data_IF_000705800855
#
_entry.id   IF_000705800855
#
_cell.length_a   1.000
_cell.length_b   1.000
_cell.length_c   1.000
_cell.angle_alpha   90.00
_cell.angle_beta   90.00
_cell.angle_gamma   90.00
#
_symmetry.space_group_name_H-M   'P 1'
#
loop_
_entity.id
_entity.type
_entity.pdbx_description
1 polymer ?
#
# COMPACT_ATOMS: atom_id res chain seq x y z
N UNK A 1 27.27 27.78 3.17
CA UNK A 1 26.55 26.68 2.83
C UNK A 1 26.31 26.58 1.48
N UNK A 2 27.10 25.28 0.88
CA UNK A 2 27.37 24.66 -0.32
C UNK A 2 25.90 24.52 -0.90
N UNK A 3 25.93 24.50 -2.35
CA UNK A 3 24.77 24.42 -3.61
C UNK A 3 25.00 22.42 -3.53
N UNK A 4 24.25 21.68 -3.56
CA UNK A 4 24.68 20.56 -4.57
C UNK A 4 23.71 19.88 -5.03
N UNK A 5 24.01 19.55 -6.51
CA UNK A 5 23.15 19.47 -7.38
C UNK A 5 23.41 17.77 -8.09
N UNK A 6 21.88 16.90 -8.04
CA UNK A 6 22.21 15.43 -8.38
C UNK A 6 21.34 15.35 -9.69
N UNK A 7 21.73 15.11 -10.86
CA UNK A 7 20.99 14.92 -12.30
C UNK A 7 20.48 13.74 -12.53
N UNK A 8 20.45 12.96 -11.06
CA UNK A 8 19.96 10.96 -11.01
C UNK A 8 19.43 11.11 -9.88
N UNK A 9 18.81 11.92 -9.55
CA UNK A 9 18.40 11.46 -8.05
C UNK A 9 17.35 10.31 -8.02
N UNK A 10 16.51 9.93 -8.93
CA UNK A 10 15.82 8.71 -8.62
C UNK A 10 14.90 8.92 -7.64
N UNK A 11 14.83 8.27 -6.32
CA UNK A 11 13.79 8.56 -5.45
C UNK A 11 14.36 9.87 -4.32
N UNK A 12 15.04 10.43 -4.62
CA UNK A 12 15.72 11.57 -3.95
C UNK A 12 16.44 11.73 -2.81
N UNK A 13 17.46 10.48 -2.68
CA UNK A 13 17.90 10.39 -1.40
C UNK A 13 19.12 11.33 -0.92
N UNK A 14 19.47 11.85 -2.13
CA UNK A 14 21.00 12.91 -2.24
C UNK A 14 20.50 13.85 -1.95
N UNK A 15 19.13 14.71 -2.58
CA UNK A 15 18.79 15.92 -1.94
C UNK A 15 18.14 15.80 -0.70
N UNK A 16 17.69 14.84 0.14
CA UNK A 16 17.55 14.34 1.51
C UNK A 16 18.21 14.84 2.26
N UNK A 17 19.30 14.29 2.25
CA UNK A 17 20.35 14.35 2.82
C UNK A 17 21.06 15.49 2.79
N UNK A 18 21.09 16.44 1.72
CA UNK A 18 22.08 16.99 1.35
C UNK A 18 20.98 18.34 2.09
N UNK A 19 19.93 18.45 2.02
CA UNK A 19 18.87 19.69 2.94
C UNK A 19 18.67 18.69 4.21
N UNK A 20 19.08 17.94 5.15
CA UNK A 20 18.98 17.68 5.89
C UNK A 20 20.39 18.24 6.88
N UNK A 21 21.44 18.08 5.82
CA UNK A 21 22.76 19.02 6.48
C UNK A 21 22.75 20.20 6.34
N UNK A 22 21.64 20.87 5.79
CA UNK A 22 20.93 22.53 5.58
C UNK A 22 21.58 22.69 4.18
N UNK A 23 22.42 22.44 3.63
CA UNK A 23 23.27 22.63 1.98
C UNK A 23 21.39 22.90 1.55
N UNK A 24 22.05 23.50 0.10
CA UNK A 24 21.05 23.96 -0.99
C UNK A 24 21.12 22.83 -2.00
N UNK A 25 19.97 22.25 -1.91
CA UNK A 25 20.24 20.58 -2.76
C UNK A 25 19.23 20.87 -3.87
N UNK A 26 19.28 20.65 -5.39
CA UNK A 26 19.01 20.38 -6.22
C UNK A 26 18.81 19.19 -7.04
N UNK A 27 17.62 18.43 -7.04
CA UNK A 27 17.48 16.95 -8.01
C UNK A 27 16.67 17.11 -9.41
N UNK A 28 17.48 16.51 -9.93
CA UNK A 28 16.87 16.00 -11.41
C UNK A 28 16.74 14.87 -12.05
N UNK A 29 15.54 14.41 -12.42
CA UNK A 29 15.41 12.50 -13.11
C UNK A 29 14.82 12.86 -14.51
N UNK A 30 15.43 12.39 -15.52
CA UNK A 30 15.05 12.19 -16.74
C UNK A 30 13.71 11.19 -17.08
N UNK A 31 13.03 10.39 -16.38
CA UNK A 31 12.67 9.36 -15.72
C UNK A 31 11.06 10.35 -15.57
N UNK A 32 9.64 10.62 -15.53
CA UNK A 32 8.75 11.04 -15.08
C UNK A 32 8.29 10.40 -14.01
N UNK A 33 8.35 8.77 -13.55
CA UNK A 33 8.20 8.29 -12.98
C UNK A 33 8.94 8.62 -11.47
N UNK A 34 10.19 8.72 -11.83
CA UNK A 34 11.41 8.70 -10.54
C UNK A 34 11.29 10.44 -10.19
N UNK A 35 10.69 11.19 -11.29
CA UNK A 35 10.51 12.72 -10.93
C UNK A 35 9.66 13.24 -9.96
N UNK A 36 8.29 12.13 -10.03
CA UNK A 36 6.90 12.08 -9.57
C UNK A 36 7.36 11.55 -7.80
N UNK A 37 8.31 10.45 -7.91
CA UNK A 37 8.58 9.87 -6.37
C UNK A 37 9.57 10.85 -5.90
N UNK A 38 10.25 11.72 -6.41
CA UNK A 38 11.17 12.42 -5.95
C UNK A 38 10.67 13.47 -5.80
N UNK A 39 9.37 14.20 -6.10
CA UNK A 39 8.95 15.44 -5.78
C UNK A 39 7.77 15.04 -4.85
N UNK A 40 7.36 13.65 -4.39
CA UNK A 40 6.74 13.01 -2.97
C UNK A 40 7.51 12.59 -1.87
N UNK A 41 8.90 12.30 -1.92
CA UNK A 41 9.41 11.89 -1.10
C UNK A 41 10.13 13.22 -0.52
N UNK A 42 10.61 14.02 -1.11
CA UNK A 42 11.73 15.13 -0.82
C UNK A 42 10.93 16.34 -1.21
N UNK A 43 10.10 17.05 -1.67
CA UNK A 43 10.05 18.49 -1.90
C UNK A 43 8.25 18.15 -1.09
N UNK A 44 7.39 17.71 -1.05
CA UNK A 44 6.15 17.81 -0.99
C UNK A 44 5.95 17.94 0.38
N UNK A 45 6.91 16.66 1.52
CA UNK A 45 7.01 16.72 2.85
C UNK A 45 7.32 18.13 3.87
N UNK A 46 8.64 18.75 2.99
CA UNK A 46 9.06 19.95 3.28
C UNK A 46 8.12 20.81 2.99
N UNK A 47 7.36 21.28 1.93
CA UNK A 47 6.60 22.28 1.64
C UNK A 47 5.31 22.48 2.39
N UNK A 48 4.36 20.74 2.30
CA UNK A 48 3.09 20.40 2.58
C UNK A 48 3.01 19.64 3.91
N UNK A 49 4.02 19.38 4.96
CA UNK A 49 3.63 18.90 5.89
C UNK A 49 3.82 19.33 7.00
N UNK A 50 3.63 20.42 6.75
CA UNK A 50 3.51 21.70 7.98
C UNK A 50 2.05 21.39 8.03
N UNK A 51 1.59 22.28 9.39
CA UNK A 51 0.65 22.80 10.32
C UNK A 51 -0.35 23.59 9.33
N UNK A 52 -1.84 23.51 9.14
CA UNK A 52 -2.56 24.50 8.63
C UNK A 52 -4.02 24.90 9.02
N UNK A 53 -4.34 25.65 8.67
CA UNK A 53 -5.72 26.38 9.21
C UNK A 53 -6.54 26.30 8.31
N UNK A 54 -7.81 26.39 8.51
CA UNK A 54 -8.37 26.36 7.64
C UNK A 54 -10.20 27.24 8.22
N UNK A 55 -10.88 28.07 7.81
CA UNK A 55 -12.57 28.07 8.05
C UNK A 55 -12.86 26.80 7.61
N UNK A 56 -14.25 26.53 8.44
CA UNK A 56 -14.89 25.59 8.27
C UNK A 56 -15.71 25.53 6.95
N UNK A 57 -15.91 26.61 6.20
CA UNK A 57 -16.25 26.90 5.11
C UNK A 57 -15.86 26.83 4.05
N UNK A 58 -14.23 26.89 4.11
CA UNK A 58 -13.74 26.52 3.13
C UNK A 58 -12.96 25.23 3.14
N UNK A 59 -12.82 24.64 4.55
CA UNK A 59 -12.54 23.06 4.65
C UNK A 59 -14.04 22.15 3.87
N UNK A 60 -14.98 22.87 4.20
CA UNK A 60 -16.09 22.03 3.67
C UNK A 60 -15.95 21.99 1.94
N UNK A 61 -15.82 23.22 1.24
CA UNK A 61 -15.50 23.45 0.12
C UNK A 61 -14.31 22.55 -0.27
N UNK A 62 -13.72 22.34 0.13
CA UNK A 62 -12.43 21.40 -0.59
C UNK A 62 -12.41 20.23 -0.44
N UNK A 63 -12.90 19.14 1.24
CA UNK A 63 -13.19 18.36 1.33
C UNK A 63 -14.51 17.34 1.37
N UNK A 64 -15.23 18.40 1.01
CA UNK A 64 -17.12 18.08 1.45
C UNK A 64 -17.51 17.42 2.90
N UNK A 65 -18.17 16.68 2.80
CA UNK A 65 -18.97 15.43 4.05
C UNK A 65 -17.99 14.92 4.22
N UNK A 66 -17.07 14.09 3.55
CA UNK A 66 -16.40 12.88 3.67
C UNK A 66 -14.95 13.27 4.77
N UNK A 67 -14.16 14.35 4.26
CA UNK A 67 -13.39 15.47 4.64
C UNK A 67 -13.79 15.53 6.17
N UNK A 68 -15.09 16.06 6.55
CA UNK A 68 -15.30 16.40 8.16
C UNK A 68 -15.71 15.02 9.16
N UNK A 69 -16.20 13.69 7.91
CA UNK A 69 -16.06 12.85 8.76
C UNK A 69 -14.86 11.88 9.31
N UNK A 70 -13.69 11.95 8.37
CA UNK A 70 -12.33 12.04 8.42
C UNK A 70 -11.75 12.73 9.78
N UNK A 71 -12.05 14.28 9.79
CA UNK A 71 -11.56 14.99 10.63
C UNK A 71 -12.13 14.51 12.24
N UNK A 72 -13.35 14.35 12.41
CA UNK A 72 -14.15 13.92 13.77
C UNK A 72 -13.32 12.44 14.07
N UNK A 73 -13.01 11.93 13.12
CA UNK A 73 -12.51 10.54 13.43
C UNK A 73 -11.03 10.37 13.91
N UNK A 74 -10.45 11.22 13.40
CA UNK A 74 -9.04 11.53 13.79
C UNK A 74 -9.21 12.57 15.47
N UNK A 75 -10.20 12.88 15.74
CA UNK A 75 -10.20 13.82 17.09
C UNK A 75 -10.28 15.12 17.20
N UNK A 76 -10.02 15.37 15.38
CA UNK A 76 -9.81 16.50 15.32
C UNK A 76 -10.46 17.66 15.30
N UNK A 77 -10.87 18.67 16.78
CA UNK A 77 -12.28 19.36 17.02
C UNK A 77 -11.66 20.35 16.54
N UNK A 78 -13.17 21.52 15.86
CA UNK A 78 -13.27 22.36 15.23
C UNK A 78 -13.79 23.45 16.22
N UNK A 79 -12.50 24.39 16.77
CA UNK A 79 -12.48 25.15 17.08
C UNK A 79 -13.02 26.71 17.31
N UNK A 80 -13.77 27.77 17.26
CA UNK A 80 -14.40 28.63 16.75
C UNK A 80 -14.58 28.77 15.49
N UNK A 81 -14.57 27.55 14.61
CA UNK A 81 -15.34 27.77 12.97
C UNK A 81 -13.99 27.88 12.88
N UNK A 82 -12.55 27.39 13.21
CA UNK A 82 -11.47 27.16 12.87
C UNK A 82 -11.09 25.67 12.90
N UNK A 83 -10.49 25.33 12.14
CA UNK A 83 -9.61 23.92 11.68
C UNK A 83 -8.30 23.63 11.84
N UNK A 84 -7.79 23.23 12.97
CA UNK A 84 -6.11 22.84 12.51
C UNK A 84 -5.65 21.24 12.27
N UNK A 85 -5.24 21.51 11.07
CA UNK A 85 -4.69 20.22 10.79
C UNK A 85 -3.40 20.51 11.14
N UNK A 86 -2.77 19.73 11.60
CA UNK A 86 -1.04 19.60 12.23
C UNK A 86 -0.45 19.38 11.28
N UNK A 87 -0.59 18.35 9.78
CA UNK A 87 0.33 17.77 9.09
C UNK A 87 -0.63 17.84 7.46
N UNK A 88 -0.87 19.07 6.72
CA UNK A 88 -2.01 19.10 5.76
C UNK A 88 -1.11 18.02 4.56
N UNK A 89 -0.11 17.55 4.60
CA UNK A 89 -0.31 16.52 3.40
C UNK A 89 -0.15 15.50 4.23
N UNK A 90 -0.14 14.63 4.81
CA UNK A 90 -0.42 13.63 5.38
C UNK A 90 -2.42 13.56 5.51
N UNK A 91 -2.87 14.60 6.14
CA UNK A 91 -4.20 14.64 5.95
C UNK A 91 -4.85 14.28 4.38
N UNK A 92 -4.13 15.17 2.83
CA UNK A 92 -4.47 15.37 2.06
C UNK A 92 -4.62 13.84 1.20
N UNK A 93 -2.93 12.90 1.98
CA UNK A 93 -2.55 11.97 0.78
C UNK A 93 -4.18 11.03 1.42
N UNK A 94 -4.19 11.08 3.25
CA UNK A 94 -5.00 10.06 3.22
C UNK A 94 -6.71 10.03 3.08
N UNK A 95 -7.22 11.15 2.72
CA UNK A 95 -8.14 11.49 2.59
C UNK A 95 -8.32 11.36 0.91
N UNK A 96 -7.33 11.89 0.04
CA UNK A 96 -7.27 11.20 -1.42
C UNK A 96 -7.26 9.54 -1.85
N UNK A 97 -6.32 9.10 -1.15
CA UNK A 97 -6.15 7.54 -0.57
C UNK A 97 -7.67 6.97 -0.50
N UNK A 98 -8.33 7.21 0.20
CA UNK A 98 -9.71 6.70 0.58
C UNK A 98 -10.72 7.13 -0.58
N UNK A 99 -10.46 8.17 -1.01
CA UNK A 99 -11.19 8.15 -2.40
C UNK A 99 -11.30 7.38 -3.41
N UNK A 100 -9.64 7.33 -3.85
CA UNK A 100 -9.14 6.93 -4.89
C UNK A 100 -9.58 5.01 -4.65
N UNK A 101 -9.01 4.25 -3.82
CA UNK A 101 -9.89 3.42 -2.80
C UNK A 101 -10.94 2.98 -3.16
N UNK A 102 -11.91 3.83 -2.74
CA UNK A 102 -13.52 3.98 -3.60
C UNK A 102 -13.75 3.86 -4.51
N UNK A 103 -13.59 4.28 -5.65
CA UNK A 103 -13.55 4.43 -6.69
C UNK A 103 -12.84 3.12 -7.56
N UNK A 104 -11.77 3.01 -7.37
CA UNK A 104 -10.98 1.42 -7.74
C UNK A 104 -12.22 0.27 -7.58
N UNK A 105 -12.32 0.30 -5.99
CA UNK A 105 -13.28 -1.04 -5.55
C UNK A 105 -14.49 -0.68 -6.38
N UNK A 106 -15.24 0.67 -7.16
CA UNK A 106 -16.86 0.17 -7.53
C UNK A 106 -15.85 0.03 -8.99
N UNK A 107 -15.06 0.22 -9.07
CA UNK A 107 -14.48 -0.37 -10.46
C UNK A 107 -14.51 -1.49 -11.49
N UNK A 108 -13.49 -2.12 -10.46
CA UNK A 108 -12.51 -3.62 -10.22
C UNK A 108 -12.64 -4.48 -8.83
N UNK A 109 -14.19 -3.88 -8.08
CA UNK A 109 -13.68 -4.69 -6.95
C UNK A 109 -14.61 -6.11 -7.44
N UNK A 110 -15.25 -5.85 -8.34
CA UNK A 110 -15.91 -6.96 -8.83
C UNK A 110 -14.64 -8.39 -9.56
N UNK A 111 -13.56 -8.03 -9.37
CA UNK A 111 -12.59 -9.09 -9.29
C UNK A 111 -11.60 -9.25 -8.96
N UNK A 112 -12.21 -9.36 -7.49
CA UNK A 112 -11.91 -9.21 -6.10
C UNK A 112 -13.20 -10.15 -5.09
N UNK A 113 -13.61 -11.01 -5.72
CA UNK A 113 -15.14 -10.98 -4.82
C UNK A 113 -14.56 -11.32 -3.30
N UNK A 114 -15.34 -11.15 -2.69
CA UNK A 114 -15.48 -11.37 -0.98
C UNK A 114 -15.91 -13.22 -0.89
N UNK A 115 -15.25 -13.94 -0.15
CA UNK A 115 -15.34 -15.55 0.13
C UNK A 115 -16.97 -15.79 0.85
N UNK A 116 -17.28 -16.45 1.33
CA UNK A 116 -18.39 -17.13 1.65
C UNK A 116 -18.72 -16.22 3.10
N UNK A 117 -17.59 -16.04 3.99
CA UNK A 117 -17.37 -15.58 5.04
C UNK A 117 -17.40 -14.01 4.60
N UNK A 118 -18.01 -13.65 3.43
CA UNK A 118 -17.06 -11.88 3.64
C UNK A 118 -15.79 -10.87 3.22
N UNK A 119 -14.68 -12.67 3.54
CA UNK A 119 -13.03 -11.89 3.86
C UNK A 119 -12.71 -11.84 2.53
N UNK A 120 -12.41 -10.27 1.91
CA UNK A 120 -11.87 -9.97 0.37
C UNK A 120 -10.30 -10.38 0.32
N UNK A 121 -10.03 -11.48 -0.62
CA UNK A 121 -8.90 -11.62 -0.65
C UNK A 121 -7.76 -10.61 -0.84
N UNK A 122 -6.29 -10.49 0.01
CA UNK A 122 -5.62 -9.87 -0.06
C UNK A 122 -4.70 -9.88 -0.97
N UNK A 123 -4.11 -11.11 -1.46
CA UNK A 123 -3.71 -11.43 -2.52
C UNK A 123 -3.84 -12.91 -3.44
N UNK A 124 -3.21 -12.74 -4.90
CA UNK A 124 -3.49 -14.18 -5.39
C UNK A 124 -2.34 -14.72 -5.63
N UNK A 125 -2.23 -16.05 -5.88
CA UNK A 125 -0.87 -16.85 -5.67
C UNK A 125 -1.60 -17.50 -7.14
N UNK A 126 -1.11 -17.60 -8.21
CA UNK A 126 -0.83 -17.67 -9.20
C UNK A 126 0.61 -19.10 -9.55
N UNK A 127 0.47 -20.13 -9.92
CA UNK A 127 1.50 -20.93 -9.73
C UNK A 127 0.90 -21.73 -11.62
N UNK A 128 1.94 -22.55 -12.47
CA UNK A 128 1.91 -22.85 -13.29
C UNK A 128 1.97 -24.30 -12.83
N UNK A 129 1.32 -25.20 -13.26
CA UNK A 129 1.35 -27.08 -13.01
C UNK A 129 1.98 -27.52 -14.19
N UNK A 130 2.16 -28.78 -13.25
CA UNK A 130 2.88 -29.96 -14.24
C UNK A 130 2.39 -31.31 -14.03
N UNK A 131 2.09 -32.05 -15.08
CA UNK A 131 1.20 -33.26 -14.98
C UNK A 131 2.75 -34.23 -14.36
N UNK A 132 2.08 -34.86 -13.04
CA UNK A 132 3.49 -35.80 -12.65
C UNK A 132 3.64 -36.71 -13.34
N UNK A 133 5.24 -37.17 -13.44
CA UNK A 133 5.56 -38.08 -14.37
C UNK A 133 5.83 -38.96 -13.80
N UNK A 134 4.88 -39.79 -12.79
CA UNK A 134 4.76 -41.04 -12.50
C UNK A 134 3.44 -41.42 -13.07
N UNK A 135 3.24 -42.31 -14.26
CA UNK A 135 2.42 -42.61 -15.27
C UNK A 135 1.31 -43.33 -14.00
N UNK A 136 1.27 -43.77 -13.39
CA UNK A 136 -0.23 -43.75 -12.19
C UNK A 136 -0.39 -42.63 -11.61
N UNK A 137 0.03 -42.18 -11.34
CA UNK A 137 -0.40 -40.21 -10.51
C UNK A 137 -1.19 -39.43 -11.24
N UNK A 138 0.02 -39.19 -12.12
CA UNK A 138 -1.28 -38.54 -13.59
C UNK A 138 -1.28 -36.78 -12.80
N UNK A 139 -1.73 -36.48 -11.48
CA UNK A 139 -1.95 -35.51 -10.74
C UNK A 139 -0.96 -34.09 -11.49
N UNK A 140 -1.76 -33.11 -11.25
CA UNK A 140 -1.28 -31.60 -11.76
C UNK A 140 -0.43 -30.73 -10.47
N UNK A 141 0.50 -30.70 -10.50
CA UNK A 141 1.50 -30.32 -9.44
C UNK A 141 1.78 -29.26 -9.71
N UNK A 142 1.78 -27.97 -8.79
CA UNK A 142 1.94 -26.40 -8.73
C UNK A 142 3.31 -26.12 -8.88
N UNK A 143 3.83 -25.81 -9.97
CA UNK A 143 5.85 -25.11 -9.90
C UNK A 143 6.08 -24.11 -8.91
N UNK A 144 5.83 -24.54 -7.80
CA UNK A 144 6.21 -23.39 -6.54
C UNK A 144 7.38 -23.86 -5.75
N UNK A 145 8.59 -22.79 -6.16
CA UNK A 145 9.85 -23.24 -5.52
C UNK A 145 9.48 -23.45 -3.99
N UNK A 146 8.60 -22.94 -3.08
CA UNK A 146 8.11 -23.65 -2.03
C UNK A 146 6.51 -23.53 -1.19
N UNK A 147 6.09 -24.55 -0.55
CA UNK A 147 4.87 -24.09 -0.25
C UNK A 147 4.44 -23.16 1.06
N UNK A 148 5.10 -22.91 1.77
CA UNK A 148 5.14 -21.87 2.66
C UNK A 148 5.14 -20.57 2.18
N UNK A 149 4.23 -19.59 2.47
CA UNK A 149 3.54 -18.33 2.34
C UNK A 149 4.26 -17.47 3.53
N UNK A 150 4.45 -17.94 4.98
CA UNK A 150 5.17 -17.47 5.58
C UNK A 150 6.04 -18.68 6.49
N UNK A 151 7.33 -18.20 6.92
CA UNK A 151 8.13 -19.12 7.19
C UNK A 151 9.28 -18.46 8.89
N UNK A 152 8.42 -17.93 9.41
CA UNK A 152 8.83 -17.21 10.38
C UNK A 152 8.84 -17.79 12.17
N UNK A 153 9.62 -17.48 12.69
CA UNK A 153 9.20 -17.78 14.79
C UNK A 153 7.89 -17.59 14.88
N UNK A 154 7.23 -16.24 14.26
CA UNK A 154 5.97 -16.43 14.90
C UNK A 154 4.98 -16.53 14.45
N UNK A 155 5.19 -16.97 12.99
CA UNK A 155 4.49 -17.35 11.94
C UNK A 155 4.63 -18.32 10.96
N UNK A 156 4.03 -19.94 11.10
CA UNK A 156 4.13 -20.46 10.19
C UNK A 156 2.63 -20.86 9.23
N UNK A 157 2.75 -20.50 7.90
CA UNK A 157 1.87 -20.65 6.96
C UNK A 157 2.27 -21.07 5.70
N UNK A 158 1.50 -22.43 5.17
CA UNK A 158 2.06 -22.92 4.20
C UNK A 158 0.88 -23.80 3.63
N UNK A 159 1.33 -24.06 2.15
CA UNK A 159 -0.31 -24.10 1.14
C UNK A 159 0.25 -25.99 1.34
N UNK A 160 -0.94 -26.62 2.47
CA UNK A 160 -1.24 -27.82 2.27
C UNK A 160 -1.74 -29.08 0.81
N UNK A 161 -1.15 -29.34 -0.09
CA UNK A 161 -1.92 -30.25 -0.84
C UNK A 161 -2.40 -31.48 -0.25
N UNK A 162 -3.53 -31.29 -1.33
CA UNK A 162 -4.90 -32.51 -0.66
C UNK A 162 -5.20 -33.25 -1.93
N UNK A 163 -5.00 -34.28 -1.96
CA UNK A 163 -5.35 -35.37 -3.36
C UNK A 163 -6.39 -35.85 -2.82
N UNK A 164 -7.24 -36.09 -4.06
CA UNK A 164 -8.47 -36.73 -4.09
C UNK A 164 -8.21 -37.82 -5.06
N UNK A 165 -8.81 -38.95 -4.65
CA UNK A 165 -9.36 -40.38 -5.61
C UNK A 165 -9.50 -39.83 -7.20
N UNK A 166 -10.47 -39.05 -7.24
CA UNK A 166 -10.92 -38.39 -8.35
C UNK A 166 -10.30 -36.94 -8.82
N UNK A 167 -9.44 -36.88 -9.97
CA UNK A 167 -9.01 -36.09 -10.75
C UNK A 167 -8.61 -34.61 -10.79
N UNK A 168 -9.52 -33.93 -9.34
CA UNK A 168 -9.37 -32.63 -9.27
C UNK A 168 -8.52 -32.75 -7.85
N UNK A 169 -7.31 -31.55 -7.81
CA UNK A 169 -6.29 -31.84 -7.09
C UNK A 169 -6.68 -30.06 -6.28
N UNK A 170 -6.96 -29.79 -5.40
CA UNK A 170 -7.36 -28.96 -4.38
C UNK A 170 -6.11 -28.73 -3.49
N UNK A 171 -6.10 -27.40 -3.15
CA UNK A 171 -4.91 -26.78 -2.30
C UNK A 171 -5.74 -26.06 -0.93
N UNK A 172 -5.41 -26.63 -0.18
CA UNK A 172 -5.97 -26.02 1.35
C UNK A 172 -5.16 -25.09 2.07
N UNK A 173 -5.33 -23.82 2.81
CA UNK A 173 -4.22 -23.45 3.57
C UNK A 173 -4.68 -24.12 4.86
N UNK A 174 -2.87 -24.25 5.55
CA UNK A 174 -3.65 -24.70 6.86
C UNK A 174 -2.04 -24.01 7.17
N UNK A 175 -2.90 -23.19 8.41
CA UNK A 175 -2.37 -22.38 9.58
C UNK A 175 -1.33 -23.32 10.35
N UNK A 176 -0.53 -22.98 10.73
CA UNK A 176 0.28 -23.83 12.43
C UNK A 176 0.49 -22.71 13.29
N UNK A 177 -0.38 -22.23 13.73
CA UNK A 177 0.06 -21.88 15.35
C UNK A 177 0.78 -22.60 15.97
N UNK A 178 1.50 -22.96 15.85
CA UNK A 178 2.50 -24.28 16.89
C UNK A 178 3.65 -23.15 17.26
N UNK A 179 3.88 -21.88 17.90
CA UNK A 179 4.43 -21.53 18.77
C UNK A 179 4.97 -22.94 20.21
N UNK A 180 5.77 -23.19 19.82
CA UNK A 180 7.04 -23.94 20.79
C UNK A 180 7.57 -23.15 21.23
#
# INVERSE_FOLDING_TARGET
>A
MPSVFDPFAGGGAIPLEAARLGCRSYGNDINPVAHIIEKGSVEFPQKYGKPIRYTEEEFRRIYGKEGIDMLIAKGISISNGIINIPNRLSFDVEYYAKQLLAMTEKEVGYLYPADENGNKPIAYYWARTATCSNPSCKAEVPLLKQFYLANTKSKQIYLNPIIHETDEEFYKLKYCSTVV
#
